data_IF_547961631879
#
_entry.id   IF_547961631879
#
_cell.length_a   1.000
_cell.length_b   1.000
_cell.length_c   1.000
_cell.angle_alpha   90.00
_cell.angle_beta   90.00
_cell.angle_gamma   90.00
#
_symmetry.space_group_name_H-M   'P 1'
#
loop_
_entity.id
_entity.type
_entity.pdbx_description
1 polymer ?
#
# COMPACT_ATOMS: atom_id res chain seq x y z
N UNK A 1 18.71 50.07 -22.34
CA UNK A 1 17.27 49.99 -22.18
C UNK A 1 17.31 48.68 -23.18
N UNK A 2 17.05 47.65 -22.61
CA UNK A 2 17.18 46.42 -23.66
C UNK A 2 15.41 46.01 -23.13
N UNK A 3 14.67 45.99 -24.56
CA UNK A 3 13.41 45.52 -24.19
C UNK A 3 13.41 44.07 -23.90
N UNK A 4 11.99 43.13 -23.87
CA UNK A 4 11.37 42.22 -23.53
C UNK A 4 11.87 41.35 -24.84
N UNK A 5 12.26 39.78 -24.72
CA UNK A 5 12.67 38.39 -25.31
C UNK A 5 12.02 37.58 -24.88
N UNK A 6 10.38 36.84 -25.27
CA UNK A 6 9.85 36.38 -26.22
C UNK A 6 10.20 34.67 -26.10
N UNK A 7 9.19 34.17 -25.50
CA UNK A 7 8.63 32.80 -26.29
C UNK A 7 9.24 31.41 -25.47
N UNK A 8 8.49 30.50 -25.23
CA UNK A 8 8.26 28.94 -24.69
C UNK A 8 9.75 28.75 -24.58
N UNK A 9 10.31 28.18 -23.52
CA UNK A 9 10.89 27.07 -23.79
C UNK A 9 10.37 25.92 -23.71
N UNK A 10 10.45 25.23 -25.19
CA UNK A 10 10.57 23.91 -25.44
C UNK A 10 11.21 22.94 -25.17
N UNK A 11 11.01 22.14 -24.27
CA UNK A 11 11.57 20.29 -24.08
C UNK A 11 13.10 21.05 -24.28
N UNK A 12 14.10 20.18 -22.93
CA UNK A 12 14.22 18.89 -22.69
C UNK A 12 15.17 19.12 -21.01
N UNK A 13 14.84 18.43 -20.23
CA UNK A 13 15.53 17.47 -19.40
C UNK A 13 15.15 16.63 -18.74
N UNK A 14 14.46 15.00 -18.83
CA UNK A 14 15.18 13.96 -17.91
C UNK A 14 14.48 14.45 -16.61
N UNK A 15 13.29 13.38 -16.45
CA UNK A 15 12.56 13.42 -14.67
C UNK A 15 11.49 12.59 -15.37
N UNK A 16 11.47 11.50 -16.28
CA UNK A 16 10.64 10.73 -15.84
C UNK A 16 10.76 9.86 -15.22
N UNK A 17 10.21 10.13 -13.80
CA UNK A 17 10.32 9.35 -12.83
C UNK A 17 9.90 7.64 -13.14
N UNK A 18 10.70 6.96 -13.94
CA UNK A 18 10.65 5.67 -14.07
C UNK A 18 10.11 5.22 -12.87
N UNK A 19 8.74 5.18 -12.55
CA UNK A 19 8.18 4.00 -11.80
C UNK A 19 8.98 2.49 -11.86
N UNK A 20 10.17 2.37 -10.45
CA UNK A 20 10.67 1.31 -11.15
C UNK A 20 9.44 0.02 -11.09
N UNK A 21 9.66 -0.56 -11.99
CA UNK A 21 8.48 -2.05 -12.29
C UNK A 21 8.83 -3.26 -11.46
N UNK A 22 9.87 -3.08 -10.28
CA UNK A 22 10.49 -3.74 -9.32
C UNK A 22 10.11 -2.90 -8.11
N UNK A 23 9.85 -1.91 -8.07
CA UNK A 23 9.17 -1.23 -6.55
C UNK A 23 8.01 -2.48 -5.82
N UNK A 24 8.07 -2.97 -4.97
CA UNK A 24 6.75 -3.80 -4.39
C UNK A 24 5.13 -2.88 -3.96
N UNK A 25 4.21 -3.62 -4.66
CA UNK A 25 3.52 -3.34 -4.21
C UNK A 25 2.90 -3.62 -2.99
N UNK A 26 1.85 -2.69 -2.08
CA UNK A 26 1.50 -2.53 -0.80
C UNK A 26 -0.33 -2.43 -1.01
N UNK A 27 -0.79 -2.86 0.30
CA UNK A 27 -2.39 -2.53 0.78
C UNK A 27 -3.25 -3.40 -0.29
N UNK A 28 -4.40 -3.35 -0.49
CA UNK A 28 -5.38 -3.97 -0.97
C UNK A 28 -5.45 -3.67 -2.61
N UNK A 29 -4.88 -2.37 -2.91
CA UNK A 29 -4.78 -1.83 -3.95
C UNK A 29 -3.86 -2.07 -5.02
N UNK A 30 -2.68 -2.99 -4.46
CA UNK A 30 -1.75 -3.54 -5.16
C UNK A 30 -1.15 -2.05 -5.83
N UNK A 31 -0.71 -0.92 -4.88
CA UNK A 31 0.15 -0.15 -5.35
C UNK A 31 0.98 -0.15 -4.38
N UNK A 32 2.22 0.97 -5.23
CA UNK A 32 3.44 1.57 -4.68
C UNK A 32 3.01 1.91 -3.05
N UNK A 33 4.14 2.12 -2.07
CA UNK A 33 3.82 2.97 -0.59
C UNK A 33 3.80 4.53 -1.30
N UNK A 34 2.59 5.29 -0.86
CA UNK A 34 2.54 6.38 -0.67
C UNK A 34 1.90 7.28 0.24
N UNK A 35 2.29 8.55 0.85
CA UNK A 35 1.63 9.59 1.55
C UNK A 35 1.66 8.59 3.01
N UNK A 36 0.61 8.67 3.83
CA UNK A 36 0.28 7.82 4.75
C UNK A 36 -0.18 6.45 5.03
N UNK A 37 0.90 5.50 5.79
CA UNK A 37 0.61 4.16 5.77
C UNK A 37 0.92 3.67 7.22
N UNK A 38 -0.10 2.46 7.24
CA UNK A 38 -0.21 1.55 8.77
C UNK A 38 0.37 0.31 8.20
N UNK A 39 1.27 -0.23 9.76
CA UNK A 39 1.33 -1.34 9.23
C UNK A 39 -0.15 -2.69 10.22
N UNK A 40 0.22 -3.91 9.81
CA UNK A 40 -0.70 -4.35 10.48
C UNK A 40 -0.35 -5.25 11.88
N UNK A 41 -1.01 -4.84 12.63
CA UNK A 41 -0.04 -5.73 13.85
C UNK A 41 -0.31 -7.20 13.98
N UNK A 42 -0.43 -8.14 13.33
CA UNK A 42 -0.56 -9.01 12.70
C UNK A 42 0.47 -9.93 11.99
N UNK A 43 1.66 -10.59 12.64
CA UNK A 43 2.86 -11.29 11.95
C UNK A 43 2.60 -11.93 10.78
N UNK A 44 1.45 -12.30 10.59
CA UNK A 44 1.11 -13.34 9.44
C UNK A 44 0.33 -12.69 8.21
N UNK A 45 -0.07 -11.52 8.72
CA UNK A 45 -0.67 -10.58 7.38
C UNK A 45 0.56 -10.73 6.19
N UNK A 46 -0.05 -10.94 5.13
CA UNK A 46 0.77 -11.23 3.69
C UNK A 46 1.36 -9.42 3.31
N UNK A 47 0.66 -8.85 3.45
CA UNK A 47 0.81 -7.44 3.03
C UNK A 47 1.32 -6.43 4.15
N UNK A 48 1.10 -6.78 5.05
CA UNK A 48 1.36 -5.72 6.22
C UNK A 48 1.11 -4.55 6.11
N UNK A 49 1.35 -3.82 5.40
CA UNK A 49 1.22 -2.68 4.69
C UNK A 49 0.01 -1.44 4.27
N UNK A 50 -0.84 -0.81 4.64
CA UNK A 50 -2.05 -0.18 3.92
C UNK A 50 -2.13 1.14 4.05
N UNK A 51 -2.69 1.97 2.90
CA UNK A 51 -2.77 3.19 2.93
C UNK A 51 -3.50 3.50 3.80
N UNK A 52 -3.73 4.83 4.39
CA UNK A 52 -4.96 5.39 5.31
C UNK A 52 -6.17 5.46 4.69
N UNK A 53 -6.08 5.97 3.51
CA UNK A 53 -7.33 5.95 2.53
C UNK A 53 -8.07 5.21 1.90
N UNK A 54 -7.49 3.72 1.59
CA UNK A 54 -7.78 2.43 1.48
C UNK A 54 -8.29 1.48 2.83
N UNK A 55 -7.76 2.06 4.30
CA UNK A 55 -8.53 1.80 4.97
C UNK A 55 -9.38 2.28 5.78
N UNK A 56 -9.90 3.22 5.67
CA UNK A 56 -10.78 4.44 5.94
C UNK A 56 -10.46 5.10 7.23
N UNK A 57 -8.89 5.34 7.32
CA UNK A 57 -8.24 5.52 8.56
C UNK A 57 -8.35 6.76 8.28
N UNK A 58 -8.03 8.32 9.17
CA UNK A 58 -7.96 9.32 8.97
C UNK A 58 -6.75 9.91 9.78
N UNK A 59 -6.19 9.12 11.06
CA UNK A 59 -5.25 9.42 12.00
C UNK A 59 -4.71 8.06 12.80
N UNK A 60 -3.55 7.64 12.62
CA UNK A 60 -2.73 6.66 13.93
C UNK A 60 -3.62 6.16 14.84
N UNK A 61 -4.30 4.82 14.45
CA UNK A 61 -5.14 3.91 15.70
C UNK A 61 -3.99 3.96 17.01
N UNK A 62 -4.99 4.69 17.79
CA UNK A 62 -3.94 3.96 18.94
C UNK A 62 -4.14 2.84 19.46
N UNK A 63 -2.83 2.15 19.48
CA UNK A 63 -2.99 0.58 19.98
C UNK A 63 -2.79 -0.23 18.87
N UNK A 64 -3.44 -1.54 18.83
CA UNK A 64 -3.00 -3.01 18.19
C UNK A 64 -4.02 -2.20 16.83
N UNK A 65 -3.62 -2.42 15.73
CA UNK A 65 -4.51 -2.45 14.64
C UNK A 65 -4.35 -3.58 13.43
N UNK A 66 -5.15 -4.35 13.12
CA UNK A 66 -5.31 -4.85 12.36
C UNK A 66 -6.61 -4.96 10.75
N UNK A 67 -5.43 -5.31 9.70
CA UNK A 67 -5.93 -4.48 8.27
C UNK A 67 -7.23 -5.57 8.00
N UNK A 68 -8.24 -4.96 7.05
CA UNK A 68 -9.38 -6.05 6.78
C UNK A 68 -9.24 -7.30 6.72
N UNK A 69 -8.49 -7.99 6.28
CA UNK A 69 -7.98 -9.12 6.46
C UNK A 69 -7.70 -10.09 7.18
N UNK A 70 -7.07 -9.31 8.00
CA UNK A 70 -6.80 -10.16 9.52
C UNK A 70 -7.72 -10.19 10.70
N UNK A 71 -8.92 -8.89 10.88
CA UNK A 71 -9.98 -8.27 11.77
C UNK A 71 -10.75 -9.26 11.17
N UNK A 72 -11.46 -9.66 12.66
CA UNK A 72 -12.94 -10.51 12.58
C UNK A 72 -13.43 -9.71 12.18
N UNK A 73 -14.67 -9.55 13.04
CA UNK A 73 -16.14 -8.32 13.03
C UNK A 73 -15.47 -6.95 13.64
N UNK A 74 -14.38 -6.95 14.17
CA UNK A 74 -14.25 -5.70 15.13
C UNK A 74 -12.60 -5.69 14.56
N UNK A 75 -12.26 -4.67 14.37
CA UNK A 75 -10.95 -4.07 14.18
C UNK A 75 -9.75 -4.14 14.92
N UNK A 76 -10.16 -4.16 16.42
CA UNK A 76 -9.08 -4.94 17.39
C UNK A 76 -9.28 -6.15 17.68
N UNK A 77 -9.68 -6.87 16.85
CA UNK A 77 -10.05 -8.46 17.29
C UNK A 77 -9.67 -9.16 16.12
N UNK A 78 -8.62 -10.08 16.14
CA UNK A 78 -8.38 -10.75 15.08
C UNK A 78 -9.21 -12.30 14.90
N UNK A 79 -9.39 -12.73 13.60
CA UNK A 79 -9.98 -13.48 13.07
C UNK A 79 -9.33 -14.74 14.11
N UNK A 80 -10.25 -15.85 14.10
CA UNK A 80 -9.30 -17.59 14.56
C UNK A 80 -8.06 -17.67 14.08
N UNK A 81 -6.96 -18.08 14.25
CA UNK A 81 -5.65 -18.58 13.53
C UNK A 81 -6.24 -19.61 12.95
N UNK A 82 -6.74 -20.34 12.77
CA UNK A 82 -7.05 -21.53 12.04
C UNK A 82 -7.72 -21.03 10.77
N UNK A 83 -8.54 -20.34 10.50
CA UNK A 83 -9.47 -19.46 9.41
C UNK A 83 -7.99 -18.44 8.63
N UNK A 84 -7.48 -17.38 9.43
CA UNK A 84 -6.12 -17.13 9.02
C UNK A 84 -5.41 -17.59 8.25
N UNK A 85 -4.69 -18.38 8.50
CA UNK A 85 -3.95 -19.49 7.97
C UNK A 85 -4.21 -20.41 6.74
N UNK A 86 -5.40 -20.28 6.77
CA UNK A 86 -6.11 -21.04 5.25
C UNK A 86 -6.02 -19.80 4.74
N UNK A 87 -6.77 -18.81 4.86
CA UNK A 87 -6.79 -17.73 4.14
C UNK A 87 -5.46 -16.89 3.62
N UNK A 88 -4.40 -17.07 4.27
CA UNK A 88 -2.89 -16.94 3.59
C UNK A 88 -2.54 -17.67 2.87
N UNK A 89 -2.63 -18.82 3.06
CA UNK A 89 -2.37 -20.16 2.27
C UNK A 89 -2.27 -19.78 1.06
N UNK A 90 -4.18 -19.48 0.96
CA UNK A 90 -4.77 -19.32 -0.25
C UNK A 90 -4.34 -17.99 -1.04
N UNK A 91 -4.01 -16.80 -0.57
CA UNK A 91 -2.84 -15.65 -0.98
C UNK A 91 -2.00 -15.86 -1.33
N UNK A 92 -1.13 -16.93 -0.91
CA UNK A 92 0.40 -16.73 -1.12
C UNK A 92 0.27 -17.91 -2.47
N UNK A 93 -0.21 -18.65 -2.67
CA UNK A 93 -1.00 -19.68 -3.74
C UNK A 93 -1.31 -19.00 -5.01
N UNK A 94 -2.38 -17.63 -4.95
CA UNK A 94 -2.75 -17.37 -5.69
C UNK A 94 -1.51 -15.93 -6.18
N UNK A 95 -0.50 -15.46 -5.35
CA UNK A 95 0.35 -14.52 -5.99
C UNK A 95 1.61 -15.87 -6.64
N UNK A 96 2.26 -16.95 -6.19
CA UNK A 96 2.34 -17.60 -7.24
C UNK A 96 2.31 -18.08 -8.23
N UNK A 97 0.98 -17.84 -8.38
CA UNK A 97 0.31 -18.56 -9.72
C UNK A 97 0.24 -17.47 -10.86
N UNK A 98 0.57 -15.91 -10.18
CA UNK A 98 0.44 -14.57 -11.13
C UNK A 98 2.23 -14.62 -11.29
N UNK A 99 2.48 -15.38 -10.84
CA UNK A 99 4.02 -14.78 -10.81
C UNK A 99 5.01 -15.73 -11.47
#
# INVERSE_FOLDING_TARGET
KKQQKDNSPSLDDDDEIAVDPDEPTYCLCDQISYGEMICCDNDLCPIEWFHFSCVSLSTKPKGKWFCPKCRGDRPNIMKPKAQFLKELERYNKEKEDKA
#
